data_IF_075723801593
#
_entry.id   IF_075723801593
#
_cell.length_a   1.000
_cell.length_b   1.000
_cell.length_c   1.000
_cell.angle_alpha   90.00
_cell.angle_beta   90.00
_cell.angle_gamma   90.00
#
_symmetry.space_group_name_H-M   'P 1'
#
loop_
_entity.id
_entity.type
_entity.pdbx_description
1 polymer ?
#
# COMPACT_ATOMS: atom_id res chain seq x y z
N UNK A 1 -18.24 18.99 -4.43
CA UNK A 1 -18.12 17.72 -4.39
C UNK A 1 -17.14 17.18 -4.01
N UNK A 2 -17.31 17.09 -2.32
CA UNK A 2 -16.08 16.05 -1.97
C UNK A 2 -15.92 14.81 -2.62
N UNK A 3 -14.97 14.38 -3.32
CA UNK A 3 -13.97 12.76 -3.43
C UNK A 3 -13.47 12.65 -2.71
N UNK A 4 -14.78 11.78 -1.98
CA UNK A 4 -13.73 10.78 -0.87
C UNK A 4 -13.03 10.18 -1.16
N UNK A 5 -11.93 9.62 -1.50
CA UNK A 5 -10.97 8.78 -2.17
C UNK A 5 -10.99 7.95 -0.91
N UNK A 6 -11.97 6.84 -0.27
CA UNK A 6 -12.01 5.85 0.14
C UNK A 6 -10.89 5.11 -0.47
N UNK A 7 -9.01 5.76 0.03
CA UNK A 7 -8.36 4.55 0.15
C UNK A 7 -8.00 3.20 1.14
N UNK A 8 -8.86 2.20 0.57
CA UNK A 8 -8.95 1.09 0.86
C UNK A 8 -7.68 0.10 0.27
N UNK A 9 -6.82 0.32 1.54
CA UNK A 9 -5.67 -0.25 2.01
C UNK A 9 -5.88 -1.84 2.77
N UNK A 10 -6.42 -2.87 1.43
CA UNK A 10 -6.13 -4.07 1.88
C UNK A 10 -5.63 -4.80 2.78
N UNK A 11 -6.19 -5.50 3.73
CA UNK A 11 -5.33 -5.96 4.26
C UNK A 11 -4.31 -7.09 4.14
N UNK A 12 -3.16 -7.22 4.05
CA UNK A 12 -2.23 -7.89 2.81
C UNK A 12 -0.91 -7.28 2.69
N UNK A 13 0.09 -7.57 2.06
CA UNK A 13 1.41 -7.18 1.79
C UNK A 13 1.39 -5.77 1.34
N UNK A 14 2.62 -5.19 1.81
CA UNK A 14 2.76 -3.63 0.74
C UNK A 14 2.90 -3.91 -0.71
N UNK A 15 3.16 -4.84 -1.16
CA UNK A 15 3.50 -5.46 -2.26
C UNK A 15 1.68 -5.86 -2.82
N UNK A 16 1.21 -6.65 -2.31
CA UNK A 16 -0.02 -6.84 -3.00
C UNK A 16 -1.07 -5.60 -2.90
N UNK A 17 -0.63 -4.14 -2.18
CA UNK A 17 -1.61 -3.21 -1.94
C UNK A 17 -1.39 -2.24 -3.31
N UNK A 18 0.81 -1.90 -3.67
CA UNK A 18 0.89 -1.67 -4.84
C UNK A 18 0.28 -2.21 -6.27
N UNK A 19 0.32 -3.91 -6.08
CA UNK A 19 -0.11 -4.53 -6.99
C UNK A 19 -1.64 -4.53 -7.74
N UNK A 20 -2.15 -4.01 -6.62
CA UNK A 20 -3.81 -3.79 -6.41
C UNK A 20 -4.11 -2.81 -8.06
N UNK A 21 -3.33 -1.87 -8.24
CA UNK A 21 -3.68 -1.25 -9.05
C UNK A 21 -3.13 -2.01 -10.86
N UNK A 22 -2.70 -2.69 -10.79
CA UNK A 22 -1.92 -3.43 -11.67
C UNK A 22 -1.74 -4.72 -11.50
N UNK A 23 -2.63 -5.66 -11.17
CA UNK A 23 -2.70 -7.21 -11.01
C UNK A 23 -1.04 -7.66 -11.75
N UNK A 24 -0.91 -7.57 -13.17
CA UNK A 24 0.12 -7.78 -13.95
C UNK A 24 1.79 -7.00 -13.82
N UNK A 25 1.64 -6.21 -12.94
CA UNK A 25 2.73 -5.69 -12.27
C UNK A 25 4.01 -6.22 -11.98
N UNK A 26 5.14 -6.29 -12.65
CA UNK A 26 6.46 -6.81 -11.90
C UNK A 26 6.90 -6.57 -11.10
N UNK A 27 7.73 -7.32 -10.49
CA UNK A 27 8.30 -6.64 -8.97
C UNK A 27 9.30 -5.23 -8.98
N UNK A 28 9.49 -5.43 -9.87
CA UNK A 28 10.64 -4.44 -10.16
C UNK A 28 9.92 -2.49 -10.75
N UNK A 29 8.37 -2.68 -11.13
CA UNK A 29 8.04 -1.84 -11.44
C UNK A 29 7.11 -1.83 -10.07
N UNK A 30 6.98 -2.34 -9.30
CA UNK A 30 6.27 -2.42 -8.46
C UNK A 30 7.44 -1.38 -7.22
N UNK A 31 8.32 -1.75 -7.01
CA UNK A 31 9.57 -0.74 -6.50
C UNK A 31 9.45 0.24 -6.95
N UNK A 32 9.46 0.27 -8.54
CA UNK A 32 9.29 2.03 -9.30
C UNK A 32 8.48 2.73 -8.89
N UNK A 33 7.09 2.14 -9.02
CA UNK A 33 5.73 2.79 -8.57
C UNK A 33 6.18 3.71 -6.34
N UNK A 34 6.81 2.44 -6.11
CA UNK A 34 7.24 3.18 -4.51
C UNK A 34 7.99 4.33 -4.43
N UNK A 35 8.94 4.22 -5.70
CA UNK A 35 9.95 4.74 -5.50
C UNK A 35 9.41 6.14 -6.23
N UNK A 36 8.73 6.28 -7.04
CA UNK A 36 7.71 7.37 -7.56
C UNK A 36 7.01 7.93 -6.78
N UNK A 37 6.65 7.36 -5.55
CA UNK A 37 5.37 7.69 -4.54
C UNK A 37 6.41 8.06 -3.67
N UNK A 38 7.88 8.09 -3.60
CA UNK A 38 8.43 8.44 -2.15
C UNK A 38 8.47 7.64 -0.93
N UNK A 39 7.61 6.28 -1.10
CA UNK A 39 7.36 5.80 0.01
C UNK A 39 8.71 4.37 -0.08
N UNK A 40 9.62 3.98 -0.94
CA UNK A 40 10.51 3.01 -1.22
C UNK A 40 11.21 2.56 -0.22
N UNK A 41 11.92 4.28 0.74
CA UNK A 41 12.85 4.24 1.55
C UNK A 41 12.09 3.59 3.25
N UNK A 42 10.56 4.17 2.96
CA UNK A 42 10.15 3.79 4.40
C UNK A 42 9.51 1.97 4.49
N UNK A 43 9.64 1.47 3.17
CA UNK A 43 8.75 0.26 2.85
C UNK A 43 10.34 -0.38 3.29
N UNK A 44 11.66 -0.27 3.07
CA UNK A 44 12.58 -0.94 3.20
C UNK A 44 13.05 -0.98 4.48
N UNK A 45 12.49 0.22 4.85
CA UNK A 45 13.07 0.10 6.38
C UNK A 45 12.00 -0.76 7.59
N UNK A 46 10.90 -1.62 6.91
CA UNK A 46 10.47 -1.92 7.60
C UNK A 46 10.71 -3.02 7.76
N UNK A 47 10.48 -4.10 8.75
CA UNK A 47 11.03 -5.25 9.28
C UNK A 47 10.64 -6.14 7.87
N UNK A 48 9.98 -6.60 7.11
CA UNK A 48 9.94 -7.51 6.45
C UNK A 48 9.60 -6.63 4.67
N UNK A 49 10.21 -5.22 4.46
CA UNK A 49 10.23 -4.47 3.11
C UNK A 49 8.65 -4.94 2.72
N UNK A 50 9.08 -5.04 1.59
CA UNK A 50 7.21 -5.03 0.70
C UNK A 50 6.46 -6.29 1.53
N UNK A 51 7.22 -7.06 1.69
CA UNK A 51 6.22 -8.11 2.27
C UNK A 51 5.88 -7.67 3.65
N UNK A 52 5.89 -6.74 3.94
CA UNK A 52 5.46 -6.08 5.34
C UNK A 52 3.72 -6.46 5.66
N UNK A 53 3.64 -7.02 6.12
CA UNK A 53 1.50 -7.34 6.49
C UNK A 53 1.44 -5.70 6.75
N UNK A 54 0.14 -5.01 6.25
CA UNK A 54 -0.56 -3.78 6.57
C UNK A 54 -1.61 -4.20 6.91
N UNK A 55 -2.48 -4.06 7.77
CA UNK A 55 -3.64 -4.14 8.06
C UNK A 55 -4.19 -5.15 9.41
N UNK A 56 -3.07 -5.21 10.62
CA UNK A 56 -3.45 -5.94 11.50
C UNK A 56 -3.90 -5.10 12.59
N UNK A 57 -3.28 -4.02 12.62
CA UNK A 57 -3.52 -2.54 14.18
C UNK A 57 -3.63 -1.55 13.63
N UNK A 58 -4.28 -0.63 12.81
CA UNK A 58 -4.53 0.72 12.18
C UNK A 58 -6.42 0.76 11.41
N UNK A 59 -7.28 1.02 11.96
CA UNK A 59 -8.42 1.45 12.15
C UNK A 59 -8.85 1.50 11.13
N UNK A 60 -10.22 0.70 11.13
CA UNK A 60 -11.67 0.92 10.03
C UNK A 60 -11.82 2.82 10.62
N UNK A 61 -11.11 3.72 9.83
CA UNK A 61 -11.75 4.86 9.70
C UNK A 61 -12.91 4.81 8.79
N UNK A 62 -14.22 4.08 8.92
CA UNK A 62 -14.77 4.28 8.58
C UNK A 62 -15.51 5.45 8.97
N UNK A 63 -15.35 6.50 8.11
CA UNK A 63 -16.40 7.53 8.13
C UNK A 63 -17.72 7.48 8.69
N UNK A 64 -17.91 7.93 9.46
CA UNK A 64 -18.87 7.22 10.75
C UNK A 64 -19.48 7.72 11.87
N UNK A 65 -19.01 8.72 12.32
CA UNK A 65 -20.01 9.97 13.66
C UNK A 65 -19.35 11.09 12.56
#
# INVERSE_FOLDING_TARGET
GMIQQDVYMFAGTVRENIRYGRPDATDEEIIQAAKLAEIHNEITEMPDGYDSYIGERGVMLSGGQ
#
